data_IF_303195737898
#
_entry.id   IF_303195737898
#
_cell.length_a   1.000
_cell.length_b   1.000
_cell.length_c   1.000
_cell.angle_alpha   90.00
_cell.angle_beta   90.00
_cell.angle_gamma   90.00
#
_symmetry.space_group_name_H-M   'P 1'
#
loop_
_entity.id
_entity.type
_entity.pdbx_description
1 polymer ?
#
# COMPACT_ATOMS: atom_id res chain seq x y z
N UNK A 1 -12.41 -12.76 7.20
CA UNK A 1 -10.92 -12.37 7.52
C UNK A 1 -10.39 -12.35 8.91
N UNK A 2 -9.83 -12.00 10.08
CA UNK A 2 -10.10 -12.42 11.33
C UNK A 2 -9.24 -10.76 11.99
N UNK A 3 -9.41 -9.88 12.69
CA UNK A 3 -8.79 -8.92 12.98
C UNK A 3 -7.35 -8.89 13.21
N UNK A 4 -7.27 -10.09 13.91
CA UNK A 4 -6.19 -10.45 15.10
C UNK A 4 -5.17 -10.41 13.97
N UNK A 5 -5.34 -11.04 12.32
CA UNK A 5 -4.27 -11.37 11.84
C UNK A 5 -3.85 -9.83 10.95
N UNK A 6 -3.90 -9.06 11.38
CA UNK A 6 -4.13 -7.41 10.82
C UNK A 6 -2.68 -6.65 11.61
N UNK A 7 -1.19 -7.08 11.68
CA UNK A 7 -0.77 -6.62 12.39
C UNK A 7 0.27 -5.46 11.88
N UNK A 8 0.39 -5.09 11.11
CA UNK A 8 1.57 -3.91 10.20
C UNK A 8 0.63 -2.78 10.08
N UNK A 9 0.97 -1.43 11.11
CA UNK A 9 0.24 -0.30 10.86
C UNK A 9 0.61 0.37 9.25
N UNK A 10 -0.57 0.70 8.48
CA UNK A 10 -0.02 1.79 7.42
C UNK A 10 -1.35 2.52 7.37
N UNK A 11 -0.34 3.81 6.71
CA UNK A 11 -1.31 5.06 6.61
C UNK A 11 -1.39 5.04 4.88
N UNK A 12 -2.49 5.55 4.61
CA UNK A 12 -2.82 5.67 3.27
C UNK A 12 -2.94 7.15 3.26
N UNK A 13 -2.16 7.75 2.21
CA UNK A 13 -1.94 9.08 1.63
C UNK A 13 -2.82 9.01 0.02
N UNK A 14 -3.46 10.34 -0.12
CA UNK A 14 -3.73 10.46 -1.25
C UNK A 14 -3.47 12.07 -2.03
N UNK A 15 -2.76 11.92 -3.17
CA UNK A 15 -2.64 13.62 -3.93
C UNK A 15 -3.37 14.36 -3.88
N UNK A 16 -3.27 15.83 -3.24
CA UNK A 16 -4.43 16.91 -3.67
C UNK A 16 -3.35 17.83 -4.61
N UNK A 17 -4.15 18.58 -5.51
CA UNK A 17 -3.42 19.49 -5.74
C UNK A 17 -4.13 20.61 -5.41
N UNK A 18 -2.81 21.68 -4.85
CA UNK A 18 -3.12 23.02 -4.64
C UNK A 18 -2.39 24.15 -5.20
N UNK A 19 -2.69 25.19 -4.78
CA UNK A 19 -1.92 26.77 -5.45
C UNK A 19 -1.08 27.11 -4.36
N UNK A 20 -0.08 27.33 -4.30
CA UNK A 20 0.54 27.93 -3.52
C UNK A 20 0.80 29.51 -3.39
N UNK A 21 0.99 29.90 -2.79
CA UNK A 21 1.59 31.63 -2.38
C UNK A 21 1.77 32.28 -3.57
N UNK A 22 2.37 31.29 -4.75
CA UNK A 22 2.87 31.86 -5.99
C UNK A 22 2.32 31.72 -6.74
N UNK A 23 0.52 31.04 -6.99
CA UNK A 23 -0.70 30.25 -8.24
C UNK A 23 0.11 29.37 -8.42
N UNK A 24 1.35 28.59 -8.48
CA UNK A 24 1.68 27.60 -8.81
C UNK A 24 1.05 25.63 -8.19
N UNK A 25 0.64 25.49 -9.07
CA UNK A 25 -0.01 24.26 -8.73
C UNK A 25 1.30 23.07 -7.94
N UNK A 26 0.80 22.70 -6.91
CA UNK A 26 1.89 21.83 -6.33
C UNK A 26 1.18 20.54 -5.73
N UNK A 27 1.55 19.50 -5.05
CA UNK A 27 0.86 18.36 -5.39
C UNK A 27 1.07 18.13 -3.33
N UNK A 28 0.27 18.14 -2.70
CA UNK A 28 0.62 17.95 -1.42
C UNK A 28 -0.32 16.02 -1.11
N UNK A 29 0.21 15.49 -0.05
CA UNK A 29 -0.44 14.52 0.06
C UNK A 29 -1.17 14.58 1.60
N UNK A 30 -2.69 13.91 1.35
CA UNK A 30 -3.67 13.79 2.67
C UNK A 30 -3.53 12.42 3.19
N UNK A 31 -3.02 12.40 4.39
CA UNK A 31 -3.59 11.24 5.24
C UNK A 31 -4.71 10.90 5.38
N UNK A 32 -5.84 9.88 4.27
CA UNK A 32 -7.23 9.95 4.09
C UNK A 32 -7.36 8.49 4.89
N UNK A 33 -6.50 7.51 5.41
CA UNK A 33 -6.61 6.53 6.39
C UNK A 33 -5.77 6.05 7.17
N UNK A 34 -5.77 5.61 8.32
CA UNK A 34 -4.87 4.47 9.20
C UNK A 34 -5.27 3.53 9.56
N UNK A 35 -4.90 2.42 9.37
CA UNK A 35 -5.23 1.53 9.62
C UNK A 35 -4.24 -0.04 9.82
N UNK A 36 -4.71 -1.33 9.87
CA UNK A 36 -3.75 -2.32 9.63
C UNK A 36 -3.72 -3.14 8.64
N UNK A 37 -2.34 -3.71 8.31
CA UNK A 37 -2.27 -5.01 7.09
C UNK A 37 -1.64 -5.92 7.77
N UNK A 38 -2.00 -7.02 6.59
CA UNK A 38 -1.17 -7.90 6.60
C UNK A 38 -0.21 -8.05 5.45
N UNK A 39 0.80 -8.61 5.63
CA UNK A 39 2.04 -9.12 4.73
C UNK A 39 1.67 -10.57 4.03
N UNK A 40 1.27 -10.65 3.04
CA UNK A 40 0.56 -11.99 1.96
C UNK A 40 2.39 -12.31 1.72
N UNK A 41 2.50 -13.72 1.66
CA UNK A 41 4.08 -14.19 0.90
C UNK A 41 3.07 -14.52 -0.09
N UNK A 42 3.95 -14.29 -1.47
CA UNK A 42 3.17 -14.63 -2.70
C UNK A 42 4.25 -16.02 -3.09
N UNK A 43 3.62 -16.81 -3.93
CA UNK A 43 4.30 -18.14 -4.38
C UNK A 43 4.60 -19.07 -3.65
N UNK A 44 4.14 -19.86 -2.66
CA UNK A 44 4.63 -21.25 -2.20
C UNK A 44 5.61 -20.88 -1.71
N UNK A 45 6.31 -19.78 -1.27
CA UNK A 45 7.70 -19.74 -0.29
C UNK A 45 8.55 -20.30 -0.69
N UNK A 46 8.62 -20.50 -2.30
CA UNK A 46 9.90 -20.58 -3.00
C UNK A 46 10.41 -19.36 -3.89
N UNK A 47 11.85 -18.56 -2.80
CA UNK A 47 12.14 -17.76 -3.57
C UNK A 47 13.53 -18.06 -3.38
N UNK A 48 14.60 -17.93 -4.57
CA UNK A 48 15.93 -18.04 -4.05
C UNK A 48 16.44 -16.87 -4.00
N UNK A 49 18.07 -16.43 -3.72
CA UNK A 49 18.52 -15.50 -3.55
C UNK A 49 18.38 -14.26 -4.13
N UNK A 50 18.82 -14.90 -5.36
CA UNK A 50 18.31 -13.71 -6.58
C UNK A 50 16.76 -12.97 -6.62
N UNK A 51 15.93 -13.82 -6.59
CA UNK A 51 14.73 -13.14 -6.52
C UNK A 51 14.35 -12.42 -4.82
N UNK A 52 14.71 -12.72 -4.27
CA UNK A 52 14.76 -11.61 -2.99
C UNK A 52 15.05 -10.84 -3.32
N UNK A 53 16.16 -10.53 -3.63
CA UNK A 53 17.03 -8.83 -3.87
C UNK A 53 16.10 -8.36 -4.58
N UNK A 54 15.49 -9.01 -6.03
CA UNK A 54 14.41 -8.47 -7.16
C UNK A 54 13.18 -7.96 -6.02
N UNK A 55 12.44 -8.58 -5.48
CA UNK A 55 11.60 -8.37 -4.85
C UNK A 55 11.64 -7.88 -3.70
N UNK A 56 12.56 -7.38 -3.44
CA UNK A 56 12.41 -6.41 -1.64
C UNK A 56 11.90 -5.70 -2.08
N UNK A 57 11.70 -4.50 -3.21
CA UNK A 57 10.71 -3.51 -3.40
C UNK A 57 9.41 -3.75 -3.78
N UNK A 58 9.12 -5.10 -3.85
CA UNK A 58 7.60 -5.18 -4.38
C UNK A 58 6.55 -5.89 -2.63
N UNK A 59 5.76 -5.84 -2.18
CA UNK A 59 4.84 -6.39 -1.68
C UNK A 59 4.08 -6.45 -1.90
N UNK A 60 2.70 -7.58 -1.29
CA UNK A 60 1.16 -7.72 -1.10
C UNK A 60 0.92 -7.35 0.05
N UNK A 61 -0.04 -6.40 0.18
CA UNK A 61 -0.93 -6.16 1.41
C UNK A 61 -2.08 -6.69 1.65
N UNK A 62 -2.83 -7.26 2.81
CA UNK A 62 -4.22 -7.45 2.68
C UNK A 62 -4.61 -6.88 3.57
N UNK A 63 -6.00 -6.14 3.23
CA UNK A 63 -6.80 -5.34 3.72
C UNK A 63 -7.96 -5.80 3.90
N UNK A 64 -8.58 -5.21 4.67
CA UNK A 64 -10.16 -5.32 4.36
C UNK A 64 -10.87 -4.23 3.40
N UNK A 65 -11.91 -5.04 3.08
CA UNK A 65 -12.42 -4.34 1.79
C UNK A 65 -13.18 -2.93 1.88
N UNK A 66 -13.55 -2.84 3.07
CA UNK A 66 -13.81 -1.13 3.37
C UNK A 66 -12.77 -0.03 3.23
N UNK A 67 -11.13 -0.57 2.91
CA UNK A 67 -10.53 0.46 3.50
C UNK A 67 -10.50 0.83 1.96
N UNK A 68 -10.56 2.29 1.98
CA UNK A 68 -10.76 3.33 0.83
C UNK A 68 -8.85 2.89 -0.32
N UNK A 69 -8.28 2.68 -1.07
CA UNK A 69 -7.12 2.75 -1.61
C UNK A 69 -7.59 3.02 -3.01
N UNK A 70 -6.59 3.75 -3.88
CA UNK A 70 -6.99 4.36 -5.50
C UNK A 70 -5.49 3.88 -5.72
N UNK A 71 -5.45 3.54 -7.53
CA UNK A 71 -4.08 3.50 -7.90
C UNK A 71 -3.19 5.02 -7.43
N UNK A 72 -3.62 5.87 -6.87
CA UNK A 72 -2.74 7.38 -7.14
C UNK A 72 -2.70 7.32 -5.93
N UNK A 73 -2.70 6.51 -4.91
CA UNK A 73 -2.47 6.43 -3.30
C UNK A 73 -1.14 6.19 -2.94
N UNK A 74 -0.51 6.63 -1.95
CA UNK A 74 0.75 6.58 -1.01
C UNK A 74 0.49 5.64 -0.14
N UNK A 75 1.20 4.33 0.22
CA UNK A 75 1.25 3.49 1.26
C UNK A 75 2.54 4.04 2.09
N UNK A 76 2.19 4.49 2.97
CA UNK A 76 3.00 4.72 4.48
C UNK A 76 2.95 3.28 5.35
N UNK A 77 4.29 2.31 4.98
CA UNK A 77 4.42 1.11 5.36
C UNK A 77 5.87 1.16 5.79
N UNK A 78 6.29 0.80 7.33
CA UNK A 78 7.47 0.31 7.54
C UNK A 78 8.23 1.36 7.28
N UNK A 79 7.60 2.84 7.51
CA UNK A 79 9.39 4.24 7.91
C UNK A 79 9.16 4.72 6.14
N UNK A 80 8.75 3.79 5.24
CA UNK A 80 9.04 3.99 3.75
C UNK A 80 7.64 4.14 3.07
N UNK A 81 7.82 4.73 1.86
CA UNK A 81 6.66 5.06 1.31
C UNK A 81 6.83 4.21 -0.08
N UNK A 82 5.64 3.72 -0.35
CA UNK A 82 4.52 2.71 -1.29
C UNK A 82 3.74 3.21 -2.71
N UNK A 83 4.09 2.86 -3.67
CA UNK A 83 3.35 3.59 -4.91
C UNK A 83 2.15 2.33 -4.48
N UNK A 84 0.70 2.29 -5.00
CA UNK A 84 -0.19 1.06 -5.99
C UNK A 84 0.16 0.88 -6.72
N UNK A 85 0.00 -0.63 -7.21
CA UNK A 85 0.67 -1.24 -8.16
C UNK A 85 -0.44 -2.37 -8.95
N UNK A 86 -1.35 -2.64 -7.61
CA UNK A 86 -2.44 -3.41 -8.40
C UNK A 86 -3.49 -3.31 -6.77
N UNK A 87 -4.80 -3.49 -7.46
CA UNK A 87 -5.71 -3.90 -5.78
C UNK A 87 -6.68 -4.98 -6.99
N UNK A 88 -6.56 -5.79 -5.88
CA UNK A 88 -7.51 -6.83 -5.93
C UNK A 88 -8.57 -7.46 -4.98
N UNK A 89 -9.77 -7.19 -5.35
CA UNK A 89 -10.57 -7.29 -3.88
C UNK A 89 -11.21 -8.97 -4.09
N UNK A 90 -11.87 -9.03 -2.84
CA UNK A 90 -12.00 -10.63 -2.16
C UNK A 90 -13.27 -10.27 -1.83
N UNK A 91 -14.63 -9.90 -2.71
CA UNK A 91 -15.80 -9.19 -1.90
C UNK A 91 -16.50 -10.58 -1.03
N UNK A 92 -16.15 -11.61 -1.25
CA UNK A 92 -16.91 -12.79 -0.72
C UNK A 92 -16.26 -13.46 0.96
N UNK A 93 -14.71 -12.61 0.96
CA UNK A 93 -14.02 -12.98 1.97
C UNK A 93 -13.97 -11.31 2.80
N UNK A 94 -14.22 -10.64 2.51
CA UNK A 94 -14.39 -9.07 2.73
C UNK A 94 -13.34 -8.77 2.76
N UNK A 95 -12.16 -8.73 2.13
CA UNK A 95 -10.72 -8.24 2.02
C UNK A 95 -10.34 -7.79 0.72
N UNK A 96 -8.97 -7.10 0.38
CA UNK A 96 -8.59 -7.25 -1.14
C UNK A 96 -7.08 -7.04 -0.66
N UNK A 97 -6.50 -7.42 -1.42
CA UNK A 97 -4.89 -7.38 -1.93
C UNK A 97 -4.57 -6.41 -2.75
N UNK A 98 -3.81 -5.61 -1.97
CA UNK A 98 -2.95 -4.34 -2.60
C UNK A 98 -1.47 -4.52 -2.81
N UNK A 99 -0.97 -4.47 -4.24
CA UNK A 99 0.73 -4.87 -4.63
C UNK A 99 1.13 -3.48 -4.55
N UNK A 100 1.72 -3.25 -3.55
CA UNK A 100 2.71 -1.94 -3.88
C UNK A 100 4.31 -2.16 -3.86
N UNK A 101 4.82 -1.34 -4.58
CA UNK A 101 6.24 -0.77 -4.80
C UNK A 101 7.00 0.17 -3.74
N UNK A 102 7.76 0.18 -3.37
CA UNK A 102 8.60 0.97 -2.82
C UNK A 102 9.43 2.33 -3.76
N UNK A 103 8.63 3.26 -3.53
CA UNK A 103 9.27 4.28 -3.71
C UNK A 103 10.97 4.79 -3.64
N UNK A 104 11.76 4.90 -4.70
CA UNK A 104 13.00 4.97 -4.54
C UNK A 104 13.24 6.66 -4.71
N UNK A 105 13.87 7.23 -3.60
CA UNK A 105 14.56 8.27 -3.99
C UNK A 105 15.69 8.67 -4.47
#
# INVERSE_FOLDING_TARGET
MRAGLLTDPITIKRPRTVKNQYGEEVVEYDTIWNTRARIVHNGGGRTNENESIFYTSLKTLELRDYVPVDYYDIIEYNLKQWRVIDIEPFKKQQKQHIKIELIND
#
